data_IF_425073996440
#
_entry.id   IF_425073996440
#
_cell.length_a   1.000
_cell.length_b   1.000
_cell.length_c   1.000
_cell.angle_alpha   90.00
_cell.angle_beta   90.00
_cell.angle_gamma   90.00
#
_symmetry.space_group_name_H-M   'P 1'
#
loop_
_entity.id
_entity.type
_entity.pdbx_description
1 polymer ?
#
# COMPACT_ATOMS: atom_id res chain seq x y z
N UNK A 1 5.34 -22.01 -18.31
CA UNK A 1 6.84 -21.47 -18.47
C UNK A 1 6.90 -19.95 -17.91
N UNK A 2 7.54 -19.98 -16.98
CA UNK A 2 7.99 -18.37 -16.39
C UNK A 2 9.03 -17.60 -16.96
N UNK A 3 8.70 -15.87 -17.08
CA UNK A 3 10.08 -15.59 -17.47
C UNK A 3 11.25 -15.56 -16.20
N UNK A 4 12.48 -15.11 -16.66
CA UNK A 4 13.99 -15.21 -15.56
C UNK A 4 13.64 -14.52 -14.20
N UNK A 5 13.02 -12.77 -14.42
CA UNK A 5 12.43 -11.65 -13.50
C UNK A 5 11.90 -12.53 -12.44
N UNK A 6 10.54 -13.82 -12.95
CA UNK A 6 9.69 -14.04 -12.51
C UNK A 6 10.27 -15.21 -11.36
N UNK A 7 11.08 -16.28 -12.05
CA UNK A 7 11.80 -16.70 -11.32
C UNK A 7 12.56 -16.51 -10.02
N UNK A 8 13.51 -15.69 -10.42
CA UNK A 8 14.30 -15.29 -9.39
C UNK A 8 13.39 -14.27 -8.75
N UNK A 9 12.39 -13.60 -8.50
CA UNK A 9 11.64 -13.29 -7.86
C UNK A 9 10.63 -14.44 -6.56
N UNK A 10 10.30 -15.44 -7.38
CA UNK A 10 10.14 -16.50 -6.38
C UNK A 10 10.92 -17.21 -5.52
N UNK A 11 12.33 -17.66 -6.50
CA UNK A 11 13.58 -17.86 -5.66
C UNK A 11 13.96 -17.16 -4.56
N UNK A 12 13.73 -15.42 -4.55
CA UNK A 12 14.19 -14.71 -3.65
C UNK A 12 13.25 -14.65 -2.60
N UNK A 13 11.93 -15.53 -2.57
CA UNK A 13 10.53 -15.57 -1.53
C UNK A 13 10.44 -14.68 -0.51
N UNK A 14 9.28 -14.34 -0.34
CA UNK A 14 8.87 -13.27 0.95
C UNK A 14 9.00 -14.30 2.21
N UNK A 15 10.10 -13.99 2.95
CA UNK A 15 10.69 -14.27 4.26
C UNK A 15 9.34 -14.42 5.43
N UNK A 16 8.16 -12.77 5.25
CA UNK A 16 6.95 -13.08 5.66
C UNK A 16 5.99 -14.78 5.54
N UNK A 17 5.98 -14.90 4.31
CA UNK A 17 5.60 -15.87 3.86
C UNK A 17 5.86 -17.03 4.45
N UNK A 18 7.17 -17.57 3.97
CA UNK A 18 7.89 -18.62 5.07
C UNK A 18 7.44 -18.59 6.65
N UNK A 19 7.66 -17.46 7.55
CA UNK A 19 7.11 -17.38 8.82
C UNK A 19 6.05 -17.48 9.00
N UNK A 20 4.83 -17.21 7.92
CA UNK A 20 3.14 -17.32 8.51
C UNK A 20 3.41 -19.16 8.38
N UNK A 21 3.75 -19.63 6.66
CA UNK A 21 3.52 -21.52 6.59
C UNK A 21 4.01 -22.24 7.88
N UNK A 22 5.26 -21.54 8.22
CA UNK A 22 5.92 -22.67 9.30
C UNK A 22 5.15 -21.75 11.11
N UNK A 23 4.74 -20.80 11.26
CA UNK A 23 3.78 -20.64 11.89
C UNK A 23 2.43 -20.93 11.93
N UNK A 24 1.94 -21.64 11.33
CA UNK A 24 1.22 -22.60 11.29
C UNK A 24 1.16 -23.79 11.34
N UNK A 25 2.32 -24.63 11.10
CA UNK A 25 2.74 -25.78 11.13
C UNK A 25 3.15 -26.13 13.11
N UNK A 26 3.54 -24.78 13.33
CA UNK A 26 3.90 -24.41 14.88
C UNK A 26 2.36 -24.80 15.97
N UNK A 27 1.36 -24.09 15.52
CA UNK A 27 0.35 -23.90 15.85
C UNK A 27 -0.51 -25.42 15.90
N UNK A 28 -0.39 -25.70 14.51
CA UNK A 28 -1.02 -27.17 14.37
C UNK A 28 -0.08 -28.26 15.65
N UNK A 29 1.52 -28.34 15.97
CA UNK A 29 1.74 -29.00 16.82
C UNK A 29 1.86 -28.70 18.16
N UNK A 30 1.88 -27.55 18.64
CA UNK A 30 2.44 -27.02 19.83
C UNK A 30 0.80 -26.26 20.39
N UNK A 31 -0.78 -26.46 19.87
CA UNK A 31 -1.47 -25.81 20.02
C UNK A 31 -1.53 -24.09 19.81
N UNK A 32 -2.62 -23.33 19.31
CA UNK A 32 -2.60 -22.18 19.33
C UNK A 32 -2.35 -21.06 20.62
N UNK A 33 -2.56 -21.90 21.93
CA UNK A 33 -2.23 -20.89 22.93
C UNK A 33 -0.68 -20.62 23.17
N UNK A 34 0.17 -21.48 22.63
CA UNK A 34 1.37 -21.72 22.86
C UNK A 34 2.12 -20.85 21.64
N UNK A 35 1.91 -20.61 20.43
CA UNK A 35 2.34 -19.77 19.89
C UNK A 35 1.70 -18.38 19.14
N UNK A 36 2.65 -17.37 19.62
CA UNK A 36 2.88 -16.39 19.35
C UNK A 36 3.26 -15.84 17.66
N UNK A 37 2.49 -15.85 16.94
CA UNK A 37 2.27 -15.56 15.81
C UNK A 37 2.48 -13.89 15.17
N UNK A 38 3.78 -13.36 14.78
CA UNK A 38 3.79 -11.83 14.34
C UNK A 38 3.89 -11.95 12.79
N UNK A 39 4.02 -12.93 12.47
CA UNK A 39 4.38 -13.18 10.63
C UNK A 39 3.32 -12.19 10.13
N UNK A 40 2.75 -11.98 10.13
CA UNK A 40 1.59 -11.18 9.23
C UNK A 40 0.83 -10.68 10.55
N UNK A 41 0.48 -9.01 9.87
CA UNK A 41 0.07 -7.81 10.43
C UNK A 41 -1.45 -8.03 9.94
N UNK A 42 -2.38 -8.59 10.83
CA UNK A 42 -3.94 -8.68 10.64
C UNK A 42 -4.67 -7.70 11.51
N UNK A 43 -5.45 -6.64 10.79
CA UNK A 43 -6.50 -6.05 11.96
C UNK A 43 -7.29 -6.22 12.98
N UNK A 44 -7.01 -6.10 14.15
CA UNK A 44 -7.47 -6.84 15.07
C UNK A 44 -8.41 -6.40 16.08
N UNK A 45 -8.77 -4.89 15.23
CA UNK A 45 -10.01 -4.04 15.34
C UNK A 45 -11.28 -3.75 14.38
N UNK A 46 -12.25 -4.53 14.74
CA UNK A 46 -13.49 -4.36 13.53
C UNK A 46 -13.36 -3.27 12.94
N UNK A 47 -14.38 -3.01 11.62
CA UNK A 47 -14.72 -2.00 11.55
C UNK A 47 -16.06 -1.54 11.97
N UNK A 48 -16.51 -0.13 11.86
CA UNK A 48 -17.64 0.29 12.21
C UNK A 48 -18.77 -0.35 11.52
N UNK A 49 -19.86 -0.65 12.42
CA UNK A 49 -21.27 -1.57 11.94
C UNK A 49 -21.78 -0.93 10.75
N UNK A 50 -21.58 0.13 10.36
CA UNK A 50 -22.12 0.94 9.28
C UNK A 50 -21.38 0.59 7.65
N UNK A 51 -20.55 0.49 8.15
CA UNK A 51 -19.58 -0.33 6.74
C UNK A 51 -20.65 -1.42 6.24
N UNK A 52 -20.78 -2.51 7.36
CA UNK A 52 -21.76 -3.90 6.67
C UNK A 52 -23.22 -3.67 6.78
N UNK A 53 -23.77 -2.49 7.53
CA UNK A 53 -24.89 -1.96 7.23
C UNK A 53 -24.87 -1.53 5.79
N UNK A 54 -24.29 -0.31 5.36
CA UNK A 54 -24.11 0.17 3.56
C UNK A 54 -23.96 -0.66 2.89
N UNK A 55 -22.93 -2.05 2.92
CA UNK A 55 -23.13 -2.96 1.93
C UNK A 55 -24.31 -3.94 1.90
N UNK A 56 -25.16 -4.07 2.93
CA UNK A 56 -25.99 -4.52 2.72
C UNK A 56 -27.03 -3.84 2.60
N UNK A 57 -27.01 -3.04 2.78
CA UNK A 57 -28.19 -1.23 1.85
C UNK A 57 -27.93 -1.82 0.14
N UNK A 58 -26.77 -1.40 0.15
CA UNK A 58 -26.41 -1.39 -1.25
C UNK A 58 -26.86 -2.45 -2.10
N UNK A 59 -26.40 -3.90 -2.02
CA UNK A 59 -26.61 -5.16 -2.40
C UNK A 59 -28.69 -5.41 -2.59
N UNK A 60 -29.08 -4.07 -1.55
CA UNK A 60 -30.92 -4.68 -1.09
C UNK A 60 -31.43 -3.45 -1.90
N UNK A 61 -31.07 -2.33 -2.32
CA UNK A 61 -31.38 -1.35 -3.30
C UNK A 61 -31.49 -1.16 -3.87
N UNK A 62 -29.96 -0.98 -4.49
CA UNK A 62 -29.32 -0.56 -5.45
C UNK A 62 -29.81 -1.55 -6.74
N UNK A 63 -30.44 -1.17 -8.30
CA UNK A 63 -30.76 -1.77 -9.21
C UNK A 63 -29.46 -2.47 -10.08
N UNK A 64 -30.20 -3.96 -9.92
CA UNK A 64 -28.69 -5.02 -10.47
C UNK A 64 -27.93 -4.63 -11.61
N UNK A 65 -28.36 -3.70 -12.54
CA UNK A 65 -27.45 -3.43 -13.86
C UNK A 65 -26.69 -2.00 -13.38
N UNK A 66 -27.14 -1.63 -12.38
CA UNK A 66 -26.03 -0.68 -11.77
C UNK A 66 -24.90 -1.17 -10.68
N UNK A 67 -25.30 -2.14 -9.72
CA UNK A 67 -24.67 -3.20 -9.03
C UNK A 67 -23.45 -3.98 -10.05
N UNK A 68 -23.77 -4.19 -11.01
CA UNK A 68 -22.90 -5.31 -11.69
C UNK A 68 -22.36 -4.78 -12.80
N UNK A 69 -22.98 -3.30 -13.10
CA UNK A 69 -22.64 -2.95 -14.64
C UNK A 69 -20.87 -2.34 -14.59
N UNK A 70 -20.71 -1.49 -15.71
CA UNK A 70 -19.39 -1.19 -15.96
C UNK A 70 -19.46 0.41 -15.34
N UNK A 71 -18.98 1.04 -14.81
CA UNK A 71 -18.05 2.33 -13.95
C UNK A 71 -17.66 3.44 -15.18
N UNK A 72 -17.17 4.39 -15.11
CA UNK A 72 -15.79 5.09 -15.51
C UNK A 72 -14.87 4.28 -14.55
N UNK A 73 -13.90 4.64 -15.93
CA UNK A 73 -12.09 3.91 -15.24
C UNK A 73 -11.37 4.60 -14.09
N UNK A 74 -11.85 5.98 -13.68
CA UNK A 74 -11.77 6.35 -12.74
C UNK A 74 -12.75 6.46 -11.17
N UNK A 75 -13.31 5.61 -11.24
CA UNK A 75 -14.72 5.65 -10.46
C UNK A 75 -15.53 5.66 -10.64
N UNK A 76 -17.19 6.10 -9.74
CA UNK A 76 -18.16 6.64 -9.63
C UNK A 76 -18.20 7.94 -9.24
N UNK A 77 -18.95 9.24 -10.58
CA UNK A 77 -18.57 10.16 -9.93
C UNK A 77 -18.77 11.28 -8.53
N UNK A 78 -19.72 10.54 -8.33
CA UNK A 78 -20.44 10.77 -6.88
C UNK A 78 -19.50 10.16 -5.67
N UNK A 79 -19.05 9.66 -5.89
CA UNK A 79 -18.29 8.88 -4.64
C UNK A 79 -16.61 9.56 -4.70
N UNK A 80 -16.66 9.89 -5.90
CA UNK A 80 -15.28 10.59 -5.97
C UNK A 80 -15.45 12.10 -5.91
N UNK A 81 -16.70 13.33 -5.91
CA UNK A 81 -17.05 14.30 -5.31
C UNK A 81 -16.95 14.27 -3.86
N UNK A 82 -17.65 13.14 -3.37
CA UNK A 82 -17.76 13.00 -1.92
C UNK A 82 -16.07 12.72 -1.20
N UNK A 83 -15.09 12.14 -1.78
CA UNK A 83 -13.78 12.11 -1.08
C UNK A 83 -13.15 13.38 -1.42
N UNK A 84 -13.32 14.41 -2.48
CA UNK A 84 -12.61 15.68 -2.68
C UNK A 84 -13.27 16.30 -2.00
N UNK A 85 -14.56 16.53 -1.60
CA UNK A 85 -15.07 17.35 -0.42
C UNK A 85 -14.48 17.13 0.98
N UNK A 86 -14.76 15.55 1.15
CA UNK A 86 -13.89 15.28 2.75
C UNK A 86 -12.51 15.72 2.73
N UNK A 87 -11.58 15.75 1.41
CA UNK A 87 -10.26 15.95 1.69
C UNK A 87 -10.11 17.20 1.71
N UNK A 88 -10.82 18.08 1.10
CA UNK A 88 -11.00 19.57 1.49
C UNK A 88 -11.23 20.38 2.98
N UNK A 89 -12.65 19.62 3.15
CA UNK A 89 -12.76 20.27 4.53
C UNK A 89 -11.98 19.47 5.67
N UNK A 90 -11.08 18.57 5.50
CA UNK A 90 -10.08 18.29 6.38
C UNK A 90 -8.75 18.58 6.33
N UNK A 91 -8.69 19.23 5.47
CA UNK A 91 -6.94 19.62 5.27
C UNK A 91 -6.49 21.03 4.46
N UNK A 92 -8.14 21.58 4.38
CA UNK A 92 -7.74 22.99 3.71
C UNK A 92 -7.64 22.88 2.15
N UNK A 93 -7.46 21.57 1.41
CA UNK A 93 -7.47 21.77 -0.23
C UNK A 93 -8.50 21.74 -1.14
N UNK A 94 -8.39 22.15 -2.49
CA UNK A 94 -9.25 22.25 -2.83
C UNK A 94 -9.50 21.41 -4.39
N UNK A 95 -9.69 20.09 -4.02
CA UNK A 95 -10.15 19.06 -4.67
C UNK A 95 -11.46 18.63 -5.73
N UNK A 96 -11.37 18.76 -6.51
CA UNK A 96 -12.28 18.54 -7.28
C UNK A 96 -12.74 17.12 -7.57
N UNK A 97 -13.77 16.26 -8.14
CA UNK A 97 -13.94 14.89 -8.46
C UNK A 97 -12.67 14.58 -9.93
N UNK A 98 -12.11 15.17 -10.30
CA UNK A 98 -11.04 14.99 -11.28
C UNK A 98 -10.25 14.95 -10.64
N UNK A 99 -9.69 15.32 -9.71
CA UNK A 99 -8.39 15.35 -9.21
C UNK A 99 -8.22 13.68 -7.90
N UNK A 100 -9.45 13.31 -7.94
CA UNK A 100 -9.19 11.45 -7.72
C UNK A 100 -9.67 10.48 -8.69
N UNK A 101 -8.74 9.60 -8.31
CA UNK A 101 -9.17 8.51 -8.97
C UNK A 101 -9.05 7.28 -7.88
N UNK A 102 -10.06 6.49 -8.42
CA UNK A 102 -10.50 5.29 -7.22
C UNK A 102 -9.47 3.71 -7.62
N UNK A 103 -8.76 3.33 -6.87
CA UNK A 103 -7.75 1.75 -7.02
C UNK A 103 -8.17 1.05 -6.43
N UNK A 104 -7.68 -0.28 -6.51
CA UNK A 104 -8.19 -1.33 -5.76
C UNK A 104 -6.95 -1.37 -4.58
N UNK A 105 -7.43 -0.36 -3.40
CA UNK A 105 -5.98 -0.48 -2.43
C UNK A 105 -5.12 0.26 -2.40
N UNK A 106 -4.39 0.59 -1.85
CA UNK A 106 -2.99 1.34 -2.21
C UNK A 106 -2.23 1.03 -2.84
N UNK A 107 -2.17 -0.60 -2.60
CA UNK A 107 -1.10 -1.75 -3.92
C UNK A 107 -1.24 -0.81 -5.44
N UNK A 108 -2.94 -0.96 -5.59
CA UNK A 108 -3.57 -0.62 -7.00
C UNK A 108 -2.85 0.79 -7.04
N UNK A 109 -3.06 2.07 -6.33
CA UNK A 109 -2.81 3.04 -6.51
C UNK A 109 -0.98 3.51 -6.78
N UNK A 110 -0.41 2.63 -5.86
CA UNK A 110 1.03 2.69 -6.18
C UNK A 110 1.45 2.28 -7.62
N UNK A 111 0.68 1.38 -8.01
CA UNK A 111 1.57 0.48 -9.20
C UNK A 111 0.77 1.57 -10.43
N UNK A 112 -0.23 2.14 -10.27
CA UNK A 112 -0.60 2.57 -11.55
C UNK A 112 0.00 4.05 -11.40
N UNK A 113 0.34 4.70 -10.03
CA UNK A 113 0.98 5.94 -9.79
C UNK A 113 2.71 5.53 -10.69
N UNK A 114 3.02 4.88 -10.51
CA UNK A 114 4.45 4.72 -10.95
C UNK A 114 4.74 3.80 -12.70
N UNK A 115 3.28 3.32 -13.16
CA UNK A 115 3.51 2.94 -13.95
C UNK A 115 3.31 3.94 -14.93
N UNK A 116 2.41 4.85 -14.77
CA UNK A 116 2.20 5.88 -15.98
C UNK A 116 3.64 6.84 -15.12
N UNK A 117 4.33 7.47 -14.19
CA UNK A 117 5.16 8.21 -14.03
C UNK A 117 6.34 8.05 -14.05
N UNK A 118 6.77 6.47 -14.19
CA UNK A 118 7.64 6.63 -13.67
C UNK A 118 9.26 6.07 -15.37
N UNK A 119 10.12 6.51 -15.14
CA UNK A 119 10.64 6.00 -16.47
C UNK A 119 11.90 5.18 -16.29
N UNK A 120 12.42 4.47 -17.12
CA UNK A 120 13.27 3.08 -16.66
C UNK A 120 14.31 3.88 -16.04
N UNK A 121 14.72 3.37 -15.02
CA UNK A 121 16.54 4.34 -13.67
C UNK A 121 15.86 5.32 -13.30
N UNK A 122 14.48 5.85 -13.21
CA UNK A 122 14.24 6.97 -12.36
C UNK A 122 14.25 6.41 -10.67
N UNK A 123 14.78 7.09 -9.76
CA UNK A 123 14.84 6.76 -8.45
C UNK A 123 13.38 6.87 -7.52
N UNK A 124 13.44 5.91 -7.09
CA UNK A 124 12.17 6.14 -5.91
C UNK A 124 12.85 6.03 -4.64
N UNK A 125 12.57 6.71 -3.49
CA UNK A 125 12.86 7.08 -2.09
C UNK A 125 12.26 6.03 -1.21
N UNK A 126 12.75 5.23 -0.44
CA UNK A 126 12.15 4.48 0.41
C UNK A 126 12.58 4.88 1.89
N UNK A 127 11.64 4.82 2.68
CA UNK A 127 12.31 5.42 4.26
C UNK A 127 12.27 4.47 4.90
N UNK A 128 13.91 3.61 5.11
CA UNK A 128 13.62 2.33 5.90
C UNK A 128 13.36 2.56 7.73
N UNK A 129 13.01 1.59 8.10
CA UNK A 129 12.22 0.35 7.34
C UNK A 129 10.44 0.75 7.10
N UNK A 130 10.39 0.21 5.84
CA UNK A 130 9.12 0.53 5.05
C UNK A 130 8.49 -1.08 4.90
N UNK A 131 7.21 -1.16 4.15
CA UNK A 131 6.64 -1.90 3.67
C UNK A 131 6.80 -2.81 2.74
N UNK A 132 7.69 -3.95 2.72
CA UNK A 132 8.80 -4.91 1.82
C UNK A 132 8.29 -5.20 0.07
N UNK A 133 6.44 -4.81 0.01
CA UNK A 133 5.86 -4.54 -1.10
C UNK A 133 6.70 -3.74 -2.02
N UNK A 134 7.32 -2.55 -1.43
CA UNK A 134 7.80 -1.13 -2.09
C UNK A 134 8.94 -1.59 -3.31
N UNK A 135 9.08 -2.90 -2.74
CA UNK A 135 10.14 -3.03 -3.32
C UNK A 135 9.37 -3.50 -5.38
N UNK A 136 8.72 -4.66 -4.92
CA UNK A 136 7.89 -5.28 -6.29
C UNK A 136 7.35 -4.15 -7.13
N UNK A 137 6.44 -3.31 -6.56
CA UNK A 137 5.82 -2.07 -6.88
C UNK A 137 6.98 -0.66 -7.96
N UNK A 138 7.95 -0.90 -7.31
CA UNK A 138 8.89 -0.36 -8.31
C UNK A 138 9.86 -0.64 -8.69
N UNK A 139 10.36 -2.29 -8.76
CA UNK A 139 10.91 -2.98 -10.18
C UNK A 139 9.44 -3.32 -11.33
N UNK A 140 8.31 -3.22 -10.71
CA UNK A 140 7.54 -3.41 -11.96
C UNK A 140 7.48 -2.35 -12.86
N UNK A 141 7.42 -1.17 -12.23
CA UNK A 141 7.69 0.03 -12.92
C UNK A 141 9.23 0.33 -13.69
N UNK A 142 10.10 -0.58 -13.63
CA UNK A 142 11.55 -0.75 -13.76
C UNK A 142 12.12 0.82 -13.16
N UNK A 143 11.61 0.94 -11.92
CA UNK A 143 12.47 2.10 -11.60
C UNK A 143 13.46 1.21 -10.41
N UNK A 144 13.90 2.44 -9.92
CA UNK A 144 15.45 1.76 -9.36
C UNK A 144 15.29 2.46 -7.71
N UNK A 145 15.40 1.61 -6.54
CA UNK A 145 15.04 1.65 -5.54
C UNK A 145 16.11 2.67 -4.61
N UNK A 146 16.16 3.73 -4.05
CA UNK A 146 17.08 4.57 -3.25
C UNK A 146 16.65 4.04 -1.66
N UNK A 147 17.54 3.68 -0.92
CA UNK A 147 17.02 3.02 0.71
C UNK A 147 17.22 4.54 1.57
N UNK A 148 16.63 5.28 2.10
CA UNK A 148 16.97 6.46 3.10
C UNK A 148 16.93 5.17 4.50
N UNK A 149 18.06 5.39 5.82
CA UNK A 149 18.46 4.64 6.74
C UNK A 149 17.92 5.58 7.66
N UNK A 150 16.54 4.75 9.06
CA UNK A 150 15.97 6.08 9.70
C UNK A 150 17.12 6.27 10.80
N UNK A 151 16.48 6.98 11.59
CA UNK A 151 16.92 6.88 13.20
C UNK A 151 16.73 6.07 13.72
N UNK A 152 17.91 4.93 14.42
CA UNK A 152 17.17 3.55 15.00
C UNK A 152 17.14 3.72 15.85
N UNK A 153 16.84 5.05 16.79
CA UNK A 153 16.35 5.20 18.47
C UNK A 153 14.64 5.37 18.08
N UNK A 154 14.27 6.15 17.38
CA UNK A 154 12.90 7.27 17.13
C UNK A 154 12.16 6.51 15.67
N UNK A 155 13.11 6.00 14.99
CA UNK A 155 12.60 5.89 13.74
C UNK A 155 12.28 6.65 12.80
N UNK A 156 12.56 8.11 13.09
CA UNK A 156 12.13 9.21 12.20
C UNK A 156 12.64 9.04 10.89
N UNK A 157 12.36 9.92 10.07
CA UNK A 157 13.45 10.27 8.65
C UNK A 157 14.89 10.94 9.09
N UNK A 158 15.73 10.41 8.37
CA UNK A 158 17.06 10.91 8.69
C UNK A 158 16.84 12.11 7.39
N UNK A 159 16.77 13.41 7.72
CA UNK A 159 16.83 14.32 6.54
C UNK A 159 17.99 14.60 6.19
N UNK A 160 19.08 14.04 6.79
CA UNK A 160 20.12 14.59 5.96
C UNK A 160 20.51 13.49 4.68
N UNK A 161 20.23 12.57 5.21
CA UNK A 161 20.89 11.22 4.32
C UNK A 161 19.57 11.20 3.15
N UNK A 162 18.57 11.74 3.95
CA UNK A 162 17.08 11.98 2.14
C UNK A 162 18.07 12.91 1.12
N UNK A 163 18.32 14.15 2.27
CA UNK A 163 19.01 15.23 1.00
C UNK A 163 19.90 14.76 0.63
N UNK A 164 20.92 14.06 0.88
CA UNK A 164 22.74 13.29 0.50
C UNK A 164 21.90 12.38 -0.83
N UNK A 165 21.37 12.30 -1.07
CA UNK A 165 20.27 10.70 -1.58
C UNK A 165 19.48 11.19 -2.94
N UNK A 166 18.62 12.55 -2.78
CA UNK A 166 17.81 13.13 -4.12
C UNK A 166 18.79 13.40 -5.02
N UNK A 167 18.72 13.06 -6.00
CA UNK A 167 19.45 12.83 -7.04
C UNK A 167 18.79 13.73 -8.23
N UNK A 168 19.18 13.92 -9.64
CA UNK A 168 18.41 14.34 -10.98
C UNK A 168 17.13 13.46 -11.47
N UNK A 169 17.93 12.19 -11.04
CA UNK A 169 16.99 11.08 -10.94
C UNK A 169 15.69 10.52 -10.14
N UNK A 170 15.84 11.29 -9.35
CA UNK A 170 14.56 11.59 -7.96
C UNK A 170 13.38 11.37 -8.71
N UNK A 171 12.50 10.31 -8.77
CA UNK A 171 10.93 11.02 -8.99
C UNK A 171 10.39 10.77 -7.84
N UNK A 172 10.28 9.95 -6.80
CA UNK A 172 9.49 9.84 -5.83
C UNK A 172 10.02 9.85 -4.85
N UNK A 173 9.47 9.96 -3.55
CA UNK A 173 9.51 9.78 -2.26
C UNK A 173 8.45 9.00 -1.22
N UNK A 174 8.16 7.93 -1.07
CA UNK A 174 7.58 6.81 0.10
C UNK A 174 7.57 7.33 0.92
N UNK A 175 6.83 7.97 1.74
CA UNK A 175 6.09 8.45 3.13
C UNK A 175 4.82 7.58 3.64
N UNK A 176 5.09 6.80 4.53
CA UNK A 176 3.71 5.69 4.88
C UNK A 176 4.16 6.68 6.63
N UNK A 177 2.60 6.99 7.18
CA UNK A 177 2.50 7.72 8.32
C UNK A 177 0.93 7.37 8.58
N UNK A 178 0.95 6.67 10.14
CA UNK A 178 1.59 5.86 9.98
C UNK A 178 2.70 4.95 9.60
N UNK A 179 3.94 4.97 10.16
CA UNK A 179 4.54 4.08 9.13
C UNK A 179 4.38 2.42 9.17
N UNK A 180 4.61 1.15 8.65
CA UNK A 180 4.27 0.23 8.39
C UNK A 180 5.87 -0.01 8.16
N UNK A 181 6.37 -1.08 8.82
CA UNK A 181 6.34 -2.16 9.97
C UNK A 181 6.21 -0.94 11.41
N UNK A 182 6.84 -0.15 11.40
CA UNK A 182 7.36 0.84 13.39
C UNK A 182 6.36 1.18 13.40
N UNK A 183 5.35 1.79 12.69
CA UNK A 183 4.15 2.19 13.54
C UNK A 183 4.68 3.85 14.02
N UNK A 184 5.88 4.72 13.54
CA UNK A 184 6.33 6.10 13.67
C UNK A 184 5.68 6.58 13.10
N UNK A 185 4.96 8.01 13.34
CA UNK A 185 4.34 9.24 12.84
C UNK A 185 5.38 9.84 12.44
N UNK A 186 5.04 10.33 10.95
CA UNK A 186 5.88 11.44 10.68
C UNK A 186 5.26 13.00 10.04
#
# INVERSE_FOLDING_TARGET
MITKKMKALVEGGSAIRAMFEEGKKMIAERGAENVFDFSLGNPSIVPPKSVKESIIDIVNTEPEMELHGYMNNSGYEDVREAIAEFTNKSYGTNFTKANIVMTVGAAGGINVTFKTLVDDGDEIICIAPYFGEYNSYISNANGVRVVVSPDTETFSINFKELEEKISPKTKFVIINSPNNPTGAVY
#
